data_IF_074010344264
#
_entry.id   IF_074010344264
#
_cell.length_a   1.000
_cell.length_b   1.000
_cell.length_c   1.000
_cell.angle_alpha   90.00
_cell.angle_beta   90.00
_cell.angle_gamma   90.00
#
_symmetry.space_group_name_H-M   'P 1'
#
loop_
_entity.id
_entity.type
_entity.pdbx_description
1 polymer ?
#
# COMPACT_ATOMS: atom_id res chain seq x y z
N UNK A 1 -22.86 36.67 5.29
CA UNK A 1 -22.97 35.81 5.82
C UNK A 1 -21.18 34.82 5.60
N UNK A 2 -21.16 34.11 6.15
CA UNK A 2 -20.37 33.08 5.93
C UNK A 2 -20.50 31.90 5.24
N UNK A 3 -19.90 31.30 4.18
CA UNK A 3 -20.51 30.57 3.05
C UNK A 3 -20.62 29.40 4.30
N UNK A 4 -21.97 28.22 4.55
CA UNK A 4 -22.17 27.30 5.29
C UNK A 4 -20.95 25.92 4.84
N UNK A 5 -20.20 25.47 5.43
CA UNK A 5 -18.95 23.98 4.81
C UNK A 5 -19.91 23.26 4.16
N UNK A 6 -19.49 22.82 3.09
CA UNK A 6 -19.54 21.54 2.07
C UNK A 6 -19.45 19.98 3.06
N UNK A 7 -19.94 19.19 3.26
CA UNK A 7 -19.43 17.85 3.13
C UNK A 7 -18.63 17.66 2.21
N UNK A 8 -17.35 17.00 2.59
CA UNK A 8 -16.52 16.23 1.94
C UNK A 8 -16.26 14.92 1.93
N UNK A 9 -16.03 14.43 0.89
CA UNK A 9 -15.76 12.74 1.58
C UNK A 9 -14.46 12.29 1.78
N UNK A 10 -13.76 13.14 2.74
CA UNK A 10 -12.34 13.18 3.47
C UNK A 10 -12.45 13.48 4.78
N UNK A 11 -11.88 12.69 5.56
CA UNK A 11 -11.53 12.55 7.32
C UNK A 11 -10.50 12.88 7.16
N UNK A 12 -10.25 13.27 8.43
CA UNK A 12 -8.69 13.31 9.71
C UNK A 12 -8.44 11.90 9.57
N UNK A 13 -6.86 12.17 8.85
CA UNK A 13 -5.76 11.17 8.85
C UNK A 13 -4.40 11.49 9.91
N UNK A 14 -5.12 12.06 10.70
CA UNK A 14 -4.01 12.14 12.24
C UNK A 14 -4.61 11.12 13.41
N UNK A 15 -3.94 10.35 13.35
CA UNK A 15 -4.17 9.25 14.44
C UNK A 15 -4.13 10.00 15.88
N UNK A 16 -3.59 11.45 16.57
CA UNK A 16 -3.72 11.97 17.30
C UNK A 16 -4.69 13.06 17.66
N UNK A 17 -5.52 12.92 16.41
CA UNK A 17 -7.07 13.95 16.47
C UNK A 17 -8.00 13.24 17.34
N UNK A 18 -8.75 13.73 17.52
CA UNK A 18 -9.96 13.81 18.20
C UNK A 18 -11.49 13.14 17.05
N UNK A 19 -10.96 13.25 16.30
CA UNK A 19 -12.17 13.47 14.95
C UNK A 19 -11.08 12.49 14.09
N UNK A 20 -10.24 11.83 14.63
CA UNK A 20 -9.38 10.80 13.24
C UNK A 20 -10.70 9.56 12.87
N UNK A 21 -10.79 9.55 11.70
CA UNK A 21 -11.42 8.85 10.96
C UNK A 21 -12.99 8.77 10.67
N UNK A 22 -13.19 10.29 11.18
CA UNK A 22 -14.80 10.23 11.59
C UNK A 22 -15.48 11.06 10.48
N UNK A 23 -16.37 10.63 9.83
CA UNK A 23 -16.94 11.15 8.87
C UNK A 23 -18.09 11.87 8.79
N UNK A 24 -18.05 13.29 7.89
CA UNK A 24 -19.65 13.68 7.96
C UNK A 24 -19.47 15.03 9.11
N UNK A 25 -18.36 15.17 10.07
CA UNK A 25 -18.15 16.05 10.72
C UNK A 25 -18.07 17.69 10.21
N UNK A 26 -17.80 18.03 8.77
CA UNK A 26 -17.58 19.68 8.16
C UNK A 26 -16.50 19.95 8.09
N UNK A 27 -15.22 19.46 9.87
CA UNK A 27 -14.42 19.82 10.16
C UNK A 27 -12.93 20.00 9.01
N UNK A 28 -13.00 19.54 7.88
CA UNK A 28 -11.90 19.07 6.90
C UNK A 28 -12.30 20.17 6.27
N UNK A 29 -11.54 21.56 5.84
CA UNK A 29 -11.04 22.15 4.77
C UNK A 29 -10.43 22.24 3.50
N UNK A 30 -10.89 22.80 2.33
CA UNK A 30 -9.80 22.84 1.71
C UNK A 30 -8.69 24.12 1.78
N UNK A 31 -7.25 23.73 1.87
CA UNK A 31 -6.24 24.67 2.41
C UNK A 31 -5.06 24.95 0.85
N UNK A 32 -6.02 25.66 -0.06
CA UNK A 32 -4.84 25.39 -1.15
C UNK A 32 -4.59 24.23 -2.19
N UNK A 33 -3.97 24.09 -3.03
CA UNK A 33 -2.96 22.63 -4.04
C UNK A 33 -1.67 23.05 -3.38
N UNK A 34 -0.96 22.01 -3.87
CA UNK A 34 0.62 21.68 -3.77
C UNK A 34 1.07 21.89 -5.17
N UNK A 35 2.16 22.17 -4.94
CA UNK A 35 2.81 22.40 -6.10
C UNK A 35 2.60 21.50 -7.27
N UNK A 36 2.37 20.41 -7.19
CA UNK A 36 2.23 19.69 -8.59
C UNK A 36 0.45 19.36 -8.50
N UNK A 37 0.10 20.01 -7.96
CA UNK A 37 -1.81 20.34 -8.40
C UNK A 37 -2.74 19.48 -7.33
N UNK A 38 -2.16 18.75 -6.32
CA UNK A 38 -2.70 17.94 -5.79
C UNK A 38 -3.52 18.99 -4.77
N UNK A 39 -4.87 18.57 -4.35
CA UNK A 39 -5.90 19.08 -3.56
C UNK A 39 -5.09 19.12 -1.88
N UNK A 40 -4.78 19.96 -1.60
CA UNK A 40 -4.23 19.76 0.00
C UNK A 40 -5.92 19.97 1.15
N UNK A 41 -5.98 19.34 1.94
CA UNK A 41 -6.80 19.10 2.89
C UNK A 41 -6.50 19.91 3.93
N UNK A 42 -6.65 20.83 5.17
CA UNK A 42 -6.74 21.03 6.38
C UNK A 42 -8.22 20.43 7.16
N UNK A 43 -7.64 20.02 8.42
CA UNK A 43 -8.25 19.92 9.76
C UNK A 43 -8.32 20.66 11.02
N UNK A 44 -9.95 21.22 10.63
CA UNK A 44 -9.57 22.36 11.49
C UNK A 44 -9.73 22.39 12.99
N UNK A 45 -10.02 20.79 13.61
CA UNK A 45 -9.97 20.20 14.43
C UNK A 45 -8.34 20.58 15.48
N UNK A 46 -7.66 19.61 14.51
CA UNK A 46 -6.24 19.49 14.92
C UNK A 46 -5.03 20.61 14.25
N UNK A 47 -5.46 21.33 12.87
CA UNK A 47 -4.96 22.25 12.48
C UNK A 47 -3.82 21.48 11.37
N UNK A 48 -3.87 20.17 11.60
CA UNK A 48 -3.01 19.31 10.35
C UNK A 48 -3.57 19.09 9.35
N UNK A 49 -2.51 19.75 8.28
CA UNK A 49 -2.89 19.77 6.53
C UNK A 49 -2.27 17.88 6.06
N UNK A 50 -2.86 17.59 5.19
CA UNK A 50 -3.11 16.45 4.74
C UNK A 50 -3.30 16.27 3.08
N UNK A 51 -3.12 15.04 2.36
CA UNK A 51 -3.55 15.07 1.24
C UNK A 51 -4.37 13.96 1.04
N UNK A 52 -5.44 13.53 -0.18
CA UNK A 52 -6.41 12.68 0.04
C UNK A 52 -5.77 11.01 -0.29
N UNK A 53 -4.23 10.99 -1.13
CA UNK A 53 -3.69 9.71 -1.22
C UNK A 53 -2.75 9.63 0.30
N UNK A 54 -3.19 10.52 1.12
CA UNK A 54 -1.38 10.15 2.22
C UNK A 54 -2.23 8.60 2.80
N UNK A 55 -0.92 7.76 3.12
CA UNK A 55 -1.49 6.39 3.39
C UNK A 55 -1.94 5.20 2.42
N UNK A 56 -1.93 5.83 0.99
CA UNK A 56 -2.30 4.66 0.03
C UNK A 56 -0.88 4.45 -1.10
N UNK A 57 -1.03 3.94 -1.94
CA UNK A 57 -0.11 3.53 -3.14
C UNK A 57 0.48 4.86 -3.80
N UNK A 58 -0.84 5.37 -3.80
CA UNK A 58 -0.16 6.94 -4.56
C UNK A 58 0.41 7.84 -3.80
N UNK A 59 0.28 7.65 -2.44
CA UNK A 59 1.17 8.85 -2.28
C UNK A 59 2.71 9.11 -2.12
N UNK A 60 3.35 9.98 -2.62
CA UNK A 60 4.11 10.52 -2.91
C UNK A 60 4.91 9.25 -4.20
N UNK A 61 3.88 8.86 -4.88
CA UNK A 61 4.13 8.13 -6.37
C UNK A 61 4.50 9.20 -7.42
N UNK A 62 5.70 8.60 -7.95
CA UNK A 62 6.41 9.46 -9.35
C UNK A 62 5.56 8.74 -11.10
N UNK A 63 5.04 7.76 -10.62
CA UNK A 63 4.12 7.22 -11.54
C UNK A 63 2.70 7.48 -11.70
N UNK A 64 2.48 7.61 -13.07
CA UNK A 64 0.84 7.93 -12.98
C UNK A 64 -0.07 7.02 -12.74
N UNK A 65 -1.39 7.32 -12.00
CA UNK A 65 -2.46 6.71 -10.78
C UNK A 65 -2.73 5.78 -11.83
N UNK A 66 -2.93 5.86 -13.52
CA UNK A 66 -2.99 4.34 -14.13
C UNK A 66 -2.23 3.79 -14.16
N UNK A 67 -1.00 3.76 -13.60
CA UNK A 67 0.12 2.83 -14.29
C UNK A 67 0.45 2.23 -12.51
N UNK A 68 0.03 2.79 -11.69
CA UNK A 68 0.03 2.12 -9.97
C UNK A 68 -1.64 1.55 -10.40
N UNK A 69 -2.17 1.84 -10.47
CA UNK A 69 -3.88 0.79 -10.78
C UNK A 69 -3.19 -0.59 -11.50
N UNK A 70 -2.57 -0.46 -12.68
CA UNK A 70 -2.77 -1.50 -13.68
C UNK A 70 -1.20 -2.22 -12.79
N UNK A 71 -0.16 -1.80 -12.15
CA UNK A 71 0.78 -2.84 -11.35
C UNK A 71 0.18 -3.37 -10.11
N UNK A 72 -1.05 -2.74 -9.64
CA UNK A 72 -1.37 -3.62 -8.51
C UNK A 72 -2.77 -4.70 -8.58
N UNK A 73 -3.43 -4.18 -9.93
CA UNK A 73 -4.00 -5.70 -10.79
C UNK A 73 -3.04 -7.06 -10.71
N UNK A 74 -1.79 -6.23 -11.51
CA UNK A 74 -1.47 -7.77 -11.21
C UNK A 74 -0.67 -7.95 -10.31
N UNK A 75 -0.75 -7.36 -9.21
CA UNK A 75 -0.24 -8.08 -8.04
C UNK A 75 -1.41 -9.27 -7.55
N UNK A 76 -2.97 -8.35 -7.91
CA UNK A 76 -4.00 -9.28 -7.70
C UNK A 76 -3.78 -10.80 -8.18
N UNK A 77 -3.83 -10.92 -9.07
CA UNK A 77 -3.48 -12.02 -10.48
C UNK A 77 -2.13 -13.17 -9.95
N UNK A 78 -1.63 -12.25 -8.73
CA UNK A 78 -0.89 -13.25 -8.45
C UNK A 78 0.62 -13.21 -9.51
N UNK A 79 1.01 -12.41 -10.28
CA UNK A 79 1.81 -12.43 -11.32
C UNK A 79 3.12 -11.97 -10.54
N UNK A 80 4.33 -12.53 -10.85
CA UNK A 80 5.67 -12.64 -10.50
C UNK A 80 6.29 -11.30 -10.22
N UNK A 81 7.14 -10.27 -9.54
CA UNK A 81 7.21 -9.31 -10.13
C UNK A 81 8.01 -8.77 -11.19
N UNK A 82 8.77 -9.47 -11.52
CA UNK A 82 9.67 -9.93 -12.78
C UNK A 82 8.93 -9.90 -14.27
N UNK A 83 8.08 -10.65 -13.92
CA UNK A 83 6.58 -10.66 -14.92
C UNK A 83 6.27 -9.23 -15.12
N UNK A 84 5.57 -8.46 -14.36
CA UNK A 84 4.78 -6.77 -14.20
C UNK A 84 6.06 -6.22 -14.64
N UNK A 85 7.39 -6.13 -14.51
CA UNK A 85 7.89 -5.59 -14.85
C UNK A 85 8.29 -5.27 -16.68
N UNK A 86 8.35 -6.81 -16.67
CA UNK A 86 8.65 -6.79 -18.21
C UNK A 86 6.96 -6.51 -19.20
N UNK A 87 5.84 -6.63 -18.27
CA UNK A 87 4.42 -6.62 -18.95
C UNK A 87 3.96 -5.01 -18.82
N UNK A 88 4.56 -4.46 -18.17
CA UNK A 88 4.13 -2.80 -17.93
C UNK A 88 5.92 -2.20 -18.36
N UNK A 89 6.09 -2.82 -18.89
CA UNK A 89 7.82 -2.09 -18.84
C UNK A 89 8.01 -0.99 -18.20
N UNK A 90 8.12 -1.47 -16.66
CA UNK A 90 8.51 -0.31 -15.42
C UNK A 90 9.89 -1.17 -14.80
N UNK A 91 10.76 -0.26 -14.42
CA UNK A 91 11.97 -0.95 -13.99
C UNK A 91 11.68 -1.54 -12.33
N UNK A 92 11.96 -2.83 -12.08
CA UNK A 92 11.98 -4.00 -11.28
C UNK A 92 11.83 -3.01 -9.72
N UNK A 93 12.84 -2.18 -9.70
CA UNK A 93 12.58 -1.25 -8.43
C UNK A 93 11.49 -0.13 -8.23
N UNK A 94 10.73 -0.08 -9.49
CA UNK A 94 9.52 0.72 -9.04
C UNK A 94 8.51 -0.19 -8.62
N UNK A 95 8.35 -1.49 -9.77
CA UNK A 95 7.24 -2.44 -8.94
C UNK A 95 7.46 -2.81 -7.77
N UNK A 96 8.66 -3.21 -6.92
CA UNK A 96 8.94 -3.37 -5.74
C UNK A 96 8.65 -1.82 -4.69
N UNK A 97 8.96 -0.48 -5.14
CA UNK A 97 8.27 0.30 -4.40
C UNK A 97 6.64 0.66 -4.81
N UNK A 98 5.55 0.05 -5.43
CA UNK A 98 4.65 0.11 -5.15
C UNK A 98 4.16 -0.92 -4.57
N UNK A 99 4.70 -2.08 -4.87
CA UNK A 99 4.06 -3.53 -3.74
C UNK A 99 4.48 -2.97 -2.42
N UNK A 100 5.75 -2.34 -2.31
CA UNK A 100 5.82 -2.54 -0.66
C UNK A 100 5.26 -1.07 -0.04
N UNK A 101 4.27 -0.17 -0.81
CA UNK A 101 3.49 0.71 -0.71
C UNK A 101 1.94 -0.50 0.01
N UNK A 102 1.60 -0.77 -1.02
CA UNK A 102 0.45 -2.20 -1.42
C UNK A 102 0.72 -2.49 0.37
N UNK A 103 1.73 -3.55 0.68
CA UNK A 103 2.19 -4.23 2.07
C UNK A 103 1.88 -3.22 2.83
N UNK A 104 2.35 -2.41 2.88
CA UNK A 104 1.86 -1.20 3.96
C UNK A 104 0.51 -0.59 4.42
N UNK A 105 -0.25 -1.39 2.96
CA UNK A 105 -1.39 -0.20 3.31
C UNK A 105 -2.28 -1.84 3.39
N UNK A 106 -2.08 -2.61 3.35
CA UNK A 106 -2.61 -3.41 3.60
C UNK A 106 -2.50 -4.15 5.10
N UNK A 107 -1.17 -4.02 5.47
CA UNK A 107 -0.78 -4.32 7.16
C UNK A 107 -1.82 -3.50 8.05
N UNK A 108 -2.09 -2.27 7.55
CA UNK A 108 -3.18 -1.31 7.96
C UNK A 108 -4.82 -1.94 8.08
N UNK A 109 -4.78 -2.24 6.69
CA UNK A 109 -6.00 -3.09 6.95
C UNK A 109 -6.73 -4.52 8.07
N UNK A 110 -4.92 -5.28 7.76
CA UNK A 110 -5.17 -6.54 8.52
C UNK A 110 -5.56 -6.34 9.84
N UNK A 111 -4.97 -5.38 10.47
CA UNK A 111 -5.04 -4.61 12.03
C UNK A 111 -6.50 -4.64 12.25
N UNK A 112 -7.51 -4.57 11.46
CA UNK A 112 -8.62 -3.91 11.74
C UNK A 112 -9.30 -5.29 11.33
N UNK A 113 -8.84 -6.16 10.14
CA UNK A 113 -9.55 -7.17 9.25
C UNK A 113 -9.26 -9.03 9.80
N UNK A 114 -7.96 -9.02 10.29
CA UNK A 114 -7.79 -10.10 10.28
C UNK A 114 -7.43 -10.69 12.15
N UNK A 115 -8.49 -10.25 12.84
CA UNK A 115 -8.69 -10.49 14.26
C UNK A 115 -9.69 -11.20 14.18
N UNK A 116 -10.12 -12.34 14.83
CA UNK A 116 -10.70 -13.40 15.43
C UNK A 116 -11.76 -14.06 14.24
N UNK A 117 -10.73 -14.27 13.30
CA UNK A 117 -10.91 -15.50 12.29
C UNK A 117 -11.08 -16.63 12.98
N UNK A 118 -12.78 -17.01 12.51
CA UNK A 118 -12.95 -18.18 13.11
C UNK A 118 -13.01 -19.43 12.13
N UNK A 119 -11.85 -19.87 11.83
CA UNK A 119 -10.79 -20.70 11.18
C UNK A 119 -10.66 -21.97 12.13
N UNK A 120 -10.54 -23.07 11.14
CA UNK A 120 -10.59 -24.63 12.16
C UNK A 120 -9.10 -24.63 12.20
N UNK A 121 -8.60 -25.46 12.89
CA UNK A 121 -7.59 -26.04 12.91
C UNK A 121 -6.77 -26.81 11.39
N UNK A 122 -7.10 -27.16 10.73
CA UNK A 122 -6.73 -27.37 9.76
C UNK A 122 -6.46 -26.57 8.74
N UNK A 123 -7.58 -26.05 8.01
CA UNK A 123 -7.52 -24.51 7.51
C UNK A 123 -6.22 -23.58 8.13
N UNK A 124 -6.17 -23.63 9.32
CA UNK A 124 -4.73 -22.75 9.44
C UNK A 124 -3.92 -23.56 9.45
N UNK A 125 -3.69 -24.80 9.47
CA UNK A 125 -2.60 -25.24 9.13
C UNK A 125 -2.34 -25.68 7.38
N UNK A 126 -3.31 -25.91 6.70
CA UNK A 126 -3.16 -25.94 5.18
C UNK A 126 -2.78 -24.27 5.22
N UNK A 127 -2.97 -23.38 5.23
CA UNK A 127 -2.39 -21.92 5.03
C UNK A 127 -1.34 -21.76 5.53
N UNK A 128 -1.09 -22.06 6.44
CA UNK A 128 0.79 -22.29 7.03
C UNK A 128 1.48 -23.09 6.17
N UNK A 129 1.14 -24.15 5.64
CA UNK A 129 2.01 -25.50 4.88
C UNK A 129 2.08 -24.56 3.43
N UNK A 130 1.23 -24.04 2.75
CA UNK A 130 1.49 -23.37 1.40
C UNK A 130 2.65 -21.84 1.53
N UNK A 131 2.05 -21.39 2.90
CA UNK A 131 3.59 -20.09 3.52
C UNK A 131 4.57 -20.56 3.50
N UNK A 132 4.78 -21.62 4.33
CA UNK A 132 6.35 -21.93 4.87
C UNK A 132 6.60 -22.95 3.27
N UNK A 133 6.28 -23.78 2.56
CA UNK A 133 6.70 -24.17 1.99
C UNK A 133 7.58 -23.18 0.53
N UNK A 134 7.12 -21.82 0.44
CA UNK A 134 7.72 -21.22 0.13
C UNK A 134 8.75 -20.97 0.44
N UNK A 135 9.18 -20.34 1.51
CA UNK A 135 10.42 -20.22 2.49
C UNK A 135 12.29 -21.24 1.90
N UNK A 136 11.41 -22.42 2.20
CA UNK A 136 12.49 -23.87 1.98
C UNK A 136 13.15 -23.51 0.42
N UNK A 137 12.21 -23.34 -0.68
CA UNK A 137 12.47 -23.06 -2.14
C UNK A 137 13.32 -21.69 -2.27
N UNK A 138 13.28 -20.64 -1.00
CA UNK A 138 13.96 -19.45 -1.54
C UNK A 138 15.61 -19.56 -0.74
N UNK A 139 15.67 -20.68 0.33
CA UNK A 139 17.17 -20.69 0.67
C UNK A 139 17.34 -21.65 -0.42
N UNK A 140 17.12 -22.48 -0.61
CA UNK A 140 17.70 -23.56 -1.34
C UNK A 140 17.88 -23.03 -2.94
N UNK A 141 17.55 -22.07 -3.44
CA UNK A 141 17.75 -20.74 -4.37
C UNK A 141 18.86 -20.23 -4.46
N UNK A 142 18.81 -19.97 -3.00
CA UNK A 142 20.27 -18.76 -2.51
C UNK A 142 21.43 -19.69 -2.68
N UNK A 143 21.11 -20.86 -2.13
CA UNK A 143 22.59 -21.81 -1.92
C UNK A 143 23.09 -22.67 -3.53
N UNK A 144 22.22 -22.33 -4.67
CA UNK A 144 22.55 -22.84 -5.81
C UNK A 144 23.23 -21.49 -7.04
N UNK A 145 22.41 -20.64 -6.45
CA UNK A 145 23.05 -19.32 -7.03
C UNK A 145 24.73 -19.35 -5.81
N UNK A 146 24.90 -18.97 -5.29
CA UNK A 146 26.21 -18.75 -4.43
C UNK A 146 27.24 -20.09 -4.94
N UNK A 147 26.66 -21.24 -4.55
CA UNK A 147 27.42 -22.36 -5.49
C UNK A 147 28.02 -22.24 -7.02
N UNK A 148 27.02 -21.98 -8.10
CA UNK A 148 27.45 -21.35 -9.64
C UNK A 148 28.57 -20.35 -9.34
N UNK A 149 28.37 -19.51 -8.54
CA UNK A 149 28.54 -18.49 -8.49
C UNK A 149 30.83 -18.95 -8.49
N UNK A 150 30.82 -19.42 -7.66
CA UNK A 150 32.23 -20.40 -7.19
C UNK A 150 32.78 -21.00 -8.23
N UNK A 151 31.98 -21.76 -9.11
CA UNK A 151 32.57 -22.73 -10.20
C UNK A 151 32.54 -21.87 -11.61
N UNK A 152 32.18 -20.48 -11.67
CA UNK A 152 32.60 -19.76 -13.07
C UNK A 152 34.02 -18.21 -12.60
N UNK A 153 35.14 -18.86 -11.14
CA UNK A 153 36.09 -18.33 -11.70
C UNK A 153 37.44 -19.02 -11.19
N UNK A 154 37.38 -20.13 -11.91
CA UNK A 154 38.64 -21.11 -12.03
C UNK A 154 38.65 -21.36 -14.04
#
# INVERSE_FOLDING_TARGET
>A
MPKKRRKLDVFCQNSKCRDFNKKGLKNIVRNGKKKNGTQNYKCATCNVSFVRTKGTPLYYSKLPKKEVENICNHFSEKNSFRGISRTTKHSLNAVYRVANKVGKHCEKIDENYLVNLDLDMVEADEMFSFIKKRRKIAITMASKTARRARTTHT
#
